data_IF_055126744383
#
_entry.id   IF_055126744383
#
_cell.length_a   1.000
_cell.length_b   1.000
_cell.length_c   1.000
_cell.angle_alpha   90.00
_cell.angle_beta   90.00
_cell.angle_gamma   90.00
#
_symmetry.space_group_name_H-M   'P 1'
#
loop_
_entity.id
_entity.type
_entity.pdbx_description
1 polymer ?
#
# COMPACT_ATOMS: atom_id res chain seq x y z
N UNK A 1 -0.16 -51.83 15.28
CA UNK A 1 -0.98 -52.91 16.73
C UNK A 1 -2.64 -52.63 16.12
N UNK A 2 -2.95 -54.14 16.63
CA UNK A 2 -4.52 -54.16 16.09
C UNK A 2 -5.35 -53.62 16.78
N UNK A 3 -6.52 -53.06 15.41
CA UNK A 3 -7.00 -52.34 15.85
C UNK A 3 -7.92 -53.06 16.86
N UNK A 4 -8.35 -53.40 17.64
CA UNK A 4 -9.29 -54.08 18.92
C UNK A 4 -8.87 -53.38 20.19
N UNK A 5 -7.36 -53.18 19.89
CA UNK A 5 -6.17 -52.72 21.20
C UNK A 5 -6.32 -51.21 21.46
N UNK A 6 -7.09 -50.06 20.47
CA UNK A 6 -7.52 -49.34 20.39
C UNK A 6 -8.71 -48.53 20.95
N UNK A 7 -8.62 -47.68 22.31
CA UNK A 7 -9.74 -47.41 22.69
C UNK A 7 -10.81 -47.03 21.79
N UNK A 8 -11.85 -46.93 21.93
CA UNK A 8 -12.80 -46.30 21.25
C UNK A 8 -12.90 -44.54 20.59
N UNK A 9 -12.49 -43.81 21.82
CA UNK A 9 -12.62 -42.46 22.05
C UNK A 9 -11.21 -41.88 21.30
N UNK A 10 -10.18 -42.67 20.83
CA UNK A 10 -8.67 -42.59 19.98
C UNK A 10 -9.58 -42.80 18.84
N UNK A 11 -9.84 -43.94 18.65
CA UNK A 11 -10.59 -44.58 16.97
C UNK A 11 -11.77 -43.47 16.51
N UNK A 12 -12.45 -42.95 17.35
CA UNK A 12 -12.82 -41.71 16.98
C UNK A 12 -12.58 -40.37 16.28
N UNK A 13 -11.43 -40.70 16.78
CA UNK A 13 -10.38 -38.95 16.55
C UNK A 13 -9.81 -39.12 15.27
N UNK A 14 -9.21 -40.62 14.83
CA UNK A 14 -8.76 -40.70 13.97
C UNK A 14 -9.42 -41.20 12.73
N UNK A 15 -10.88 -41.84 12.97
CA UNK A 15 -11.80 -42.27 11.82
C UNK A 15 -13.39 -41.67 11.85
N UNK A 16 -13.78 -40.75 11.08
CA UNK A 16 -15.22 -40.13 11.76
C UNK A 16 -15.52 -39.64 10.19
N UNK A 17 -16.73 -40.14 10.32
CA UNK A 17 -17.61 -39.72 8.87
C UNK A 17 -16.85 -40.15 7.94
N UNK A 18 -16.25 -41.27 7.79
CA UNK A 18 -15.86 -41.70 6.23
C UNK A 18 -14.57 -41.53 6.01
N UNK A 19 -14.18 -40.49 6.75
CA UNK A 19 -12.63 -40.00 6.56
C UNK A 19 -12.00 -40.79 8.00
N UNK A 20 -10.31 -40.97 7.17
CA UNK A 20 -9.24 -41.51 7.93
C UNK A 20 -8.22 -40.27 8.22
N UNK A 21 -8.10 -40.00 9.64
CA UNK A 21 -7.14 -38.76 9.58
C UNK A 21 -5.66 -39.78 9.67
N UNK A 22 -4.57 -39.03 8.87
CA UNK A 22 -3.53 -39.11 8.54
C UNK A 22 -2.24 -38.43 9.81
N UNK A 23 -1.29 -38.29 10.81
CA UNK A 23 -0.76 -37.05 10.90
C UNK A 23 0.31 -37.35 10.40
N UNK A 24 0.64 -36.35 9.86
CA UNK A 24 1.97 -36.32 9.00
C UNK A 24 2.99 -34.94 9.58
N UNK A 25 4.06 -35.42 10.13
CA UNK A 25 5.24 -34.67 11.25
C UNK A 25 6.27 -34.08 9.36
N UNK A 26 6.41 -32.68 9.51
CA UNK A 26 7.78 -32.27 8.53
C UNK A 26 8.42 -31.78 9.57
N UNK A 27 10.06 -31.84 9.28
CA UNK A 27 11.18 -31.28 9.80
C UNK A 27 11.58 -30.20 9.90
N UNK A 28 10.69 -29.67 8.15
CA UNK A 28 11.05 -28.29 7.73
C UNK A 28 10.10 -27.06 8.57
N UNK A 29 10.49 -25.91 8.15
CA UNK A 29 10.00 -25.02 9.49
C UNK A 29 8.79 -24.36 8.50
N UNK A 30 7.49 -24.19 9.34
CA UNK A 30 6.28 -23.42 8.97
C UNK A 30 6.81 -21.91 8.22
N UNK A 31 6.11 -22.06 6.95
CA UNK A 31 5.77 -21.01 6.16
C UNK A 31 7.49 -20.99 5.26
N UNK A 32 8.62 -21.88 5.32
CA UNK A 32 9.67 -22.19 4.44
C UNK A 32 9.03 -22.80 2.96
N UNK A 33 10.61 -22.71 2.00
CA UNK A 33 9.55 -22.86 0.64
C UNK A 33 10.07 -24.37 0.04
N UNK A 34 10.62 -25.23 1.16
CA UNK A 34 10.90 -26.26 1.39
C UNK A 34 9.64 -27.23 2.20
N UNK A 35 9.12 -26.47 3.20
CA UNK A 35 7.61 -27.13 3.76
C UNK A 35 6.78 -26.50 2.50
N UNK A 36 5.91 -25.81 1.73
CA UNK A 36 5.37 -25.13 0.95
C UNK A 36 5.76 -25.98 -0.53
N UNK A 37 6.66 -26.66 -0.51
CA UNK A 37 6.86 -28.00 -1.85
C UNK A 37 6.42 -28.98 -1.64
N UNK A 38 6.93 -29.47 -0.34
CA UNK A 38 6.82 -30.46 0.31
C UNK A 38 5.14 -31.00 0.42
N UNK A 39 4.25 -29.66 1.06
CA UNK A 39 2.92 -29.73 1.00
C UNK A 39 1.84 -29.53 -0.50
N UNK A 40 3.06 -29.13 -1.55
CA UNK A 40 2.23 -29.82 -3.09
C UNK A 40 2.35 -30.65 -3.50
N UNK A 41 3.55 -31.28 -3.10
CA UNK A 41 4.19 -32.91 -3.38
C UNK A 41 3.00 -33.57 -2.33
N UNK A 42 2.74 -33.63 -1.53
CA UNK A 42 1.54 -34.41 -0.79
C UNK A 42 0.59 -34.14 -1.07
N UNK A 43 -0.26 -33.33 -1.62
CA UNK A 43 -1.39 -32.69 -1.96
C UNK A 43 -1.86 -33.34 -3.27
N UNK A 44 -0.42 -33.40 -3.99
CA UNK A 44 -1.10 -33.94 -5.71
C UNK A 44 -0.80 -35.79 -5.09
N UNK A 45 -0.07 -36.37 -4.45
CA UNK A 45 0.16 -37.33 -4.39
C UNK A 45 -1.09 -38.02 -3.49
N UNK A 46 -1.82 -37.63 -2.36
CA UNK A 46 -2.99 -37.94 -1.80
C UNK A 46 -4.20 -37.96 -2.88
N UNK A 47 -3.92 -36.89 -3.50
CA UNK A 47 -5.03 -36.63 -4.72
C UNK A 47 -5.07 -37.72 -5.46
N UNK A 48 -4.51 -38.19 -5.94
CA UNK A 48 -4.05 -39.07 -7.27
C UNK A 48 -4.45 -40.55 -6.67
N UNK A 49 -4.41 -40.65 -5.38
CA UNK A 49 -5.50 -41.91 -5.02
C UNK A 49 -6.78 -41.83 -4.33
N UNK A 50 -7.07 -40.61 -3.76
CA UNK A 50 -8.58 -39.88 -3.66
C UNK A 50 -8.37 -38.33 -3.73
N UNK A 51 -9.63 -38.49 -4.74
CA UNK A 51 -9.83 -37.11 -5.07
C UNK A 51 -10.58 -35.75 -3.92
N UNK A 52 -11.32 -36.81 -2.83
CA UNK A 52 -12.13 -36.02 -1.92
C UNK A 52 -11.00 -36.44 -0.55
N UNK A 53 -9.91 -36.56 -0.56
CA UNK A 53 -8.83 -36.33 -0.01
C UNK A 53 -8.34 -35.00 0.46
N UNK A 54 -7.76 -35.08 1.86
CA UNK A 54 -7.30 -33.17 1.91
C UNK A 54 -6.01 -33.42 2.97
N UNK A 55 -5.29 -32.51 2.09
CA UNK A 55 -4.09 -32.02 2.69
C UNK A 55 -4.37 -30.77 3.72
N UNK A 56 -4.15 -30.51 5.07
CA UNK A 56 -4.60 -29.92 5.93
C UNK A 56 -3.49 -30.06 7.30
N UNK A 57 -3.67 -28.46 8.67
CA UNK A 57 -2.84 -28.28 9.23
C UNK A 57 -2.13 -27.08 8.99
N UNK A 58 -1.69 -26.96 9.79
CA UNK A 58 -0.48 -25.41 10.30
C UNK A 58 -0.19 -25.39 8.94
N UNK A 59 1.05 -25.83 8.59
CA UNK A 59 1.58 -26.34 6.91
C UNK A 59 0.77 -25.60 6.27
N UNK A 60 -0.32 -26.26 5.72
CA UNK A 60 -1.04 -26.06 4.74
C UNK A 60 -1.89 -24.84 4.75
N UNK A 61 -2.17 -24.70 5.72
CA UNK A 61 -3.08 -23.46 6.40
C UNK A 61 -1.79 -22.19 5.75
N UNK A 62 -0.76 -21.55 6.28
CA UNK A 62 -0.10 -20.88 6.09
C UNK A 62 0.44 -20.89 5.05
N UNK A 63 0.49 -22.02 4.43
CA UNK A 63 1.29 -21.59 2.32
C UNK A 63 0.21 -21.29 2.00
N UNK A 64 -1.37 -21.75 2.17
CA UNK A 64 -2.80 -20.87 1.54
C UNK A 64 -3.04 -19.85 1.64
N UNK A 65 -2.85 -19.13 2.90
CA UNK A 65 -2.38 -17.78 3.28
C UNK A 65 -1.51 -17.10 2.82
N UNK A 66 -0.31 -17.41 2.83
CA UNK A 66 0.84 -16.63 2.29
C UNK A 66 0.32 -16.89 0.18
N UNK A 67 -0.21 -17.88 -0.47
CA UNK A 67 -0.26 -17.36 -1.16
C UNK A 67 -1.78 -16.73 -1.76
N UNK A 68 -2.39 -16.70 -1.03
CA UNK A 68 -3.82 -15.55 -1.14
C UNK A 68 -3.59 -14.45 -0.88
N UNK A 69 -2.63 -14.16 0.15
CA UNK A 69 -2.36 -12.80 0.33
C UNK A 69 -1.60 -12.38 -0.59
N UNK A 70 -0.42 -12.76 -1.32
CA UNK A 70 0.26 -12.50 -2.19
C UNK A 70 -0.41 -11.83 -3.84
N UNK A 71 -1.16 -12.94 -3.85
CA UNK A 71 -2.57 -12.72 -4.52
C UNK A 71 -3.74 -11.83 -4.56
N UNK A 72 -3.79 -11.33 -3.77
CA UNK A 72 -5.12 -10.16 -2.75
C UNK A 72 -3.43 -8.92 -2.95
N UNK A 73 -2.43 -9.07 -2.87
CA UNK A 73 -1.81 -7.61 -2.18
C UNK A 73 -1.70 -7.17 -3.94
N UNK A 74 -1.39 -8.05 -4.80
CA UNK A 74 -1.51 -7.69 -6.27
C UNK A 74 -2.67 -7.04 -6.91
N UNK A 75 -3.54 -7.61 -6.67
CA UNK A 75 -4.94 -7.35 -7.08
C UNK A 75 -5.55 -6.22 -6.16
N UNK A 76 -5.38 -6.09 -5.04
CA UNK A 76 -5.74 -4.73 -3.95
C UNK A 76 -4.75 -3.31 -4.29
N UNK A 77 -3.70 -3.88 -4.87
CA UNK A 77 -2.84 -2.70 -5.40
C UNK A 77 -3.12 -2.21 -6.63
N UNK A 78 -3.27 -3.26 -7.50
CA UNK A 78 -3.75 -2.49 -8.91
C UNK A 78 -4.87 -2.21 -9.01
N UNK A 79 -6.19 -2.42 -7.72
CA UNK A 79 -7.35 -1.84 -8.28
C UNK A 79 -7.22 -0.54 -7.48
N UNK A 80 -6.64 -0.28 -6.29
CA UNK A 80 -6.56 0.67 -5.67
C UNK A 80 -6.02 1.98 -6.43
N UNK A 81 -4.74 1.73 -6.97
CA UNK A 81 -3.23 2.57 -7.96
C UNK A 81 -4.82 2.85 -9.57
N UNK A 82 -5.17 1.93 -9.78
CA UNK A 82 -6.15 2.23 -11.21
C UNK A 82 -7.21 3.34 -10.36
N UNK A 83 -7.69 2.95 -9.44
CA UNK A 83 -8.74 4.12 -9.33
C UNK A 83 -8.43 5.98 -8.65
N UNK A 84 -7.12 5.58 -8.04
CA UNK A 84 -6.92 6.92 -7.61
C UNK A 84 -6.10 7.30 -9.02
N UNK A 85 -5.52 6.56 -9.80
CA UNK A 85 -5.15 7.15 -11.26
C UNK A 85 -6.32 7.86 -12.09
N UNK A 86 -7.89 7.59 -12.13
CA UNK A 86 -9.15 7.77 -12.68
C UNK A 86 -9.05 8.76 -11.87
N UNK A 87 -9.68 8.89 -10.63
CA UNK A 87 -9.66 10.08 -9.76
C UNK A 87 -9.12 11.67 -10.16
N UNK A 88 -7.91 11.19 -9.74
CA UNK A 88 -6.93 12.25 -10.64
C UNK A 88 -6.53 12.92 -11.99
N UNK A 89 -6.96 11.81 -13.16
CA UNK A 89 -7.51 12.35 -14.13
C UNK A 89 -8.51 12.79 -14.55
N UNK A 90 -9.68 12.86 -13.69
CA UNK A 90 -10.82 13.63 -13.93
C UNK A 90 -10.87 14.86 -13.32
N UNK A 91 -9.97 15.16 -11.94
CA UNK A 91 -9.90 16.70 -11.33
C UNK A 91 -9.24 17.16 -11.86
N UNK A 92 -7.83 16.75 -12.79
CA UNK A 92 -6.95 17.66 -13.05
C UNK A 92 -7.14 17.48 -14.80
N UNK A 93 -7.78 16.37 -15.26
CA UNK A 93 -8.01 16.62 -16.91
C UNK A 93 -6.42 16.35 -17.98
N UNK A 94 -5.64 15.31 -17.24
CA UNK A 94 -4.34 15.43 -17.30
C UNK A 94 -4.05 13.72 -17.36
N UNK A 95 -3.39 13.45 -18.32
CA UNK A 95 -2.80 12.07 -18.49
C UNK A 95 -1.16 11.90 -17.53
N UNK A 96 -0.61 12.39 -17.68
CA UNK A 96 0.64 12.66 -17.05
C UNK A 96 0.57 13.58 -15.71
N UNK A 97 -0.13 14.39 -15.11
CA UNK A 97 -0.16 14.35 -13.41
C UNK A 97 -0.70 13.31 -13.16
N UNK A 98 -1.22 12.61 -13.21
CA UNK A 98 -1.51 11.38 -12.03
C UNK A 98 -0.31 9.84 -12.21
N UNK A 99 0.17 10.43 -13.19
CA UNK A 99 1.60 9.24 -13.77
C UNK A 99 1.91 9.81 -12.42
N UNK A 100 2.45 11.10 -12.21
CA UNK A 100 3.61 11.64 -11.35
C UNK A 100 3.05 11.93 -10.29
N UNK A 101 1.73 12.11 -10.06
CA UNK A 101 1.36 11.71 -8.28
C UNK A 101 1.64 10.61 -7.85
N UNK A 102 1.02 9.74 -8.41
CA UNK A 102 1.00 8.51 -7.99
C UNK A 102 2.70 7.69 -8.10
N UNK A 103 3.15 7.91 -9.32
CA UNK A 103 4.75 7.69 -9.09
C UNK A 103 5.93 8.28 -7.85
N UNK A 104 5.25 9.25 -7.10
CA UNK A 104 5.82 10.16 -6.00
C UNK A 104 5.29 9.26 -5.00
N UNK A 105 3.98 9.09 -4.85
CA UNK A 105 3.07 8.41 -3.84
C UNK A 105 3.80 6.39 -3.45
N UNK A 106 4.03 6.24 -4.73
CA UNK A 106 4.30 4.55 -4.89
C UNK A 106 6.04 4.85 -4.05
N UNK A 107 6.56 5.83 -4.74
CA UNK A 107 8.09 5.78 -4.01
C UNK A 107 8.01 5.92 -2.59
N UNK A 108 7.40 7.08 -1.98
CA UNK A 108 7.57 6.85 -0.69
C UNK A 108 6.84 5.42 0.50
N UNK A 109 5.95 4.86 -0.62
CA UNK A 109 5.21 3.27 -0.30
C UNK A 109 6.56 2.47 -0.14
N UNK A 110 7.30 2.77 -1.13
CA UNK A 110 8.59 1.83 -1.55
C UNK A 110 9.47 1.89 -0.43
N UNK A 111 10.31 3.03 0.07
CA UNK A 111 10.62 3.88 1.06
C UNK A 111 10.47 2.78 2.58
N UNK A 112 8.79 3.34 2.73
CA UNK A 112 8.52 2.44 3.63
C UNK A 112 8.83 1.07 3.84
N UNK A 113 8.73 0.25 2.95
CA UNK A 113 7.98 -1.30 3.35
C UNK A 113 9.96 -1.30 2.91
N UNK A 114 10.80 -0.61 2.55
CA UNK A 114 11.76 -1.21 2.51
C UNK A 114 12.56 -1.09 3.42
N UNK A 115 12.32 -0.52 4.83
CA UNK A 115 12.88 0.02 5.99
C UNK A 115 13.02 -1.14 6.37
N UNK A 116 12.48 -2.11 6.83
CA UNK A 116 12.26 -3.44 7.37
C UNK A 116 13.02 -4.29 7.12
N UNK A 117 13.63 -4.24 5.78
CA UNK A 117 14.68 -5.32 5.09
C UNK A 117 16.02 -4.84 6.06
N UNK A 118 16.54 -3.66 6.11
CA UNK A 118 17.39 -3.72 6.57
C UNK A 118 17.52 -3.07 8.11
N UNK A 119 16.63 -3.44 8.46
CA UNK A 119 16.77 -3.22 10.25
C UNK A 119 16.34 -4.59 10.88
N UNK A 120 15.91 -5.51 9.68
CA UNK A 120 15.45 -7.39 10.26
C UNK A 120 14.20 -7.16 11.00
N UNK A 121 13.37 -6.17 10.86
CA UNK A 121 12.23 -6.24 11.11
C UNK A 121 11.02 -7.08 10.53
N UNK A 122 10.47 -8.34 11.11
CA UNK A 122 9.49 -9.18 10.27
C UNK A 122 8.69 -8.59 10.36
N UNK A 123 7.94 -8.38 9.13
CA UNK A 123 6.60 -7.62 8.95
C UNK A 123 5.51 -8.74 9.05
N UNK A 124 3.95 -8.59 9.67
CA UNK A 124 3.12 -9.61 9.65
C UNK A 124 2.98 -9.26 7.78
N UNK A 125 2.16 -10.62 7.12
CA UNK A 125 1.65 -10.66 5.84
C UNK A 125 0.93 -9.66 5.77
N UNK A 126 -0.22 -9.47 6.34
CA UNK A 126 -1.19 -8.47 6.21
C UNK A 126 -1.03 -7.50 6.22
N UNK A 127 0.23 -7.00 6.78
CA UNK A 127 0.74 -5.06 6.78
C UNK A 127 1.25 -4.96 5.27
N UNK A 128 1.85 -5.54 4.27
CA UNK A 128 1.83 -5.17 3.22
C UNK A 128 0.83 -4.47 2.29
N UNK A 129 -0.46 -5.47 2.13
CA UNK A 129 -1.64 -5.20 1.59
C UNK A 129 -2.41 -3.71 2.45
N UNK A 130 -2.23 -3.87 4.10
CA UNK A 130 -2.76 -2.72 5.16
C UNK A 130 -2.19 -1.63 4.47
N UNK A 131 -0.81 -1.43 4.45
CA UNK A 131 -0.17 -0.17 4.60
C UNK A 131 0.21 0.43 3.23
N UNK A 132 0.05 -0.41 2.10
CA UNK A 132 -0.32 0.37 0.44
C UNK A 132 -1.22 0.82 0.18
N UNK A 133 -2.65 0.32 0.59
CA UNK A 133 -3.88 0.65 0.34
C UNK A 133 -4.05 1.98 1.41
N UNK A 134 -3.70 2.36 2.30
CA UNK A 134 -4.11 3.18 3.50
C UNK A 134 -2.89 4.43 3.18
N UNK A 135 -1.55 3.94 3.04
CA UNK A 135 -0.66 4.87 2.93
C UNK A 135 -1.00 6.05 1.77
N UNK A 136 -1.47 4.98 0.35
CA UNK A 136 -1.88 5.57 -0.98
C UNK A 136 -2.62 6.86 -0.41
N UNK A 137 -4.00 5.91 -0.04
CA UNK A 137 -5.00 7.10 0.06
C UNK A 137 -5.01 8.41 0.83
N UNK A 138 -4.14 8.22 2.04
CA UNK A 138 -3.97 9.13 2.89
C UNK A 138 -3.32 10.46 2.23
N UNK A 139 -2.04 9.48 1.27
CA UNK A 139 -0.92 10.55 1.02
C UNK A 139 -1.54 11.44 -0.23
N UNK A 140 -2.32 10.74 -1.36
CA UNK A 140 -3.06 11.51 -2.41
C UNK A 140 -3.88 12.65 -2.28
N UNK A 141 -4.82 12.99 -1.07
CA UNK A 141 -4.98 14.39 -0.85
C UNK A 141 -3.80 15.31 -0.64
N UNK A 142 -2.67 15.05 0.10
CA UNK A 142 -1.16 16.26 0.35
C UNK A 142 -0.70 16.43 -1.27
N UNK A 143 -0.44 15.53 -2.28
CA UNK A 143 0.17 15.39 -3.27
C UNK A 143 -0.97 16.24 -4.42
N UNK A 144 -2.50 16.11 -4.45
CA UNK A 144 -3.82 16.90 -5.20
C UNK A 144 -3.58 18.31 -4.60
N UNK A 145 -3.43 18.44 -3.25
CA UNK A 145 -3.59 19.80 -2.66
C UNK A 145 -2.50 21.19 -3.32
N UNK A 146 -1.19 19.95 -3.26
CA UNK A 146 0.26 20.37 -3.75
C UNK A 146 0.16 20.67 -5.33
N UNK A 147 -0.26 20.62 -5.82
CA UNK A 147 -0.50 20.45 -7.07
C UNK A 147 -1.19 21.25 -7.77
N UNK A 148 -3.07 21.27 -7.07
CA UNK A 148 -3.64 22.10 -7.58
C UNK A 148 -3.43 23.86 -7.20
N UNK A 149 -2.84 24.03 -6.00
CA UNK A 149 -2.25 24.87 -5.58
C UNK A 149 -1.08 25.59 -6.77
N UNK A 150 0.18 24.76 -7.08
CA UNK A 150 1.05 25.16 -8.13
C UNK A 150 0.19 25.36 -9.50
N UNK A 151 -1.20 24.86 -9.94
CA UNK A 151 -1.92 25.16 -10.87
C UNK A 151 -2.52 26.47 -11.05
N UNK A 152 -2.48 26.62 -9.85
CA UNK A 152 -3.43 28.45 -9.81
C UNK A 152 -2.39 29.03 -10.09
N UNK A 153 -1.09 28.20 -9.19
CA UNK A 153 -0.42 30.36 -9.39
C UNK A 153 0.39 30.50 -10.57
N UNK A 154 0.81 28.89 -11.44
CA UNK A 154 0.38 29.46 -13.26
C UNK A 154 0.02 29.78 -13.63
N UNK A 155 -1.71 29.65 -13.25
CA UNK A 155 -3.03 30.62 -13.63
C UNK A 155 -2.63 31.88 -13.65
N UNK A 156 -2.32 32.15 -12.29
CA UNK A 156 -1.98 33.37 -11.73
C UNK A 156 -1.03 34.30 -12.67
N UNK A 157 -0.29 33.67 -13.51
CA UNK A 157 1.45 34.18 -14.28
C UNK A 157 2.39 34.35 -13.67
N UNK A 158 2.20 33.59 -12.82
CA UNK A 158 3.86 33.49 -12.26
C UNK A 158 4.76 32.33 -12.85
N UNK A 159 6.01 32.83 -12.78
CA UNK A 159 7.10 32.06 -13.72
C UNK A 159 6.94 30.81 -12.55
N UNK A 160 7.09 29.51 -13.33
CA UNK A 160 7.27 28.22 -13.03
C UNK A 160 8.05 27.97 -10.79
N UNK A 161 8.82 28.69 -11.49
CA UNK A 161 9.96 28.52 -9.82
C UNK A 161 9.38 28.86 -8.67
N UNK A 162 8.92 30.37 -9.41
CA UNK A 162 7.69 31.06 -8.51
C UNK A 162 6.40 30.59 -7.35
N UNK A 163 5.67 30.24 -9.00
CA UNK A 163 4.76 29.46 -8.51
C UNK A 163 4.34 27.73 -7.82
N UNK A 164 5.88 27.13 -8.09
CA UNK A 164 6.44 26.69 -6.99
C UNK A 164 6.52 26.98 -5.55
N UNK A 165 7.25 27.69 -5.41
CA UNK A 165 7.71 28.29 -4.38
C UNK A 165 6.45 28.79 -2.99
N UNK A 166 5.77 29.23 -3.86
CA UNK A 166 4.29 29.87 -3.22
C UNK A 166 3.30 28.85 -2.71
N UNK A 167 3.02 27.50 -3.94
CA UNK A 167 2.43 26.25 -3.20
C UNK A 167 3.14 25.14 -2.59
N UNK A 168 4.43 25.46 -2.40
CA UNK A 168 4.76 24.68 -1.39
C UNK A 168 4.68 25.75 0.22
N UNK A 169 5.03 26.71 0.01
CA UNK A 169 4.88 27.60 1.12
C UNK A 169 3.52 27.63 1.99
N UNK A 170 2.47 27.89 1.13
CA UNK A 170 0.86 27.62 1.26
C UNK A 170 0.17 26.09 1.49
N UNK A 171 1.03 25.12 0.94
CA UNK A 171 0.37 24.05 1.07
C UNK A 171 0.62 23.34 1.97
N UNK A 172 2.43 23.30 2.59
CA UNK A 172 3.35 22.97 3.53
C UNK A 172 2.52 22.49 4.98
N UNK A 173 2.38 23.87 5.26
CA UNK A 173 1.32 23.71 6.70
C UNK A 173 0.40 22.84 7.06
N UNK A 174 -0.37 22.64 5.73
CA UNK A 174 -1.73 21.71 5.69
C UNK A 174 -1.51 20.72 5.83
N UNK A 175 -0.14 19.84 4.82
CA UNK A 175 0.53 19.03 4.38
C UNK A 175 0.70 18.17 6.30
N UNK A 176 1.65 19.26 6.53
CA UNK A 176 2.29 18.93 7.89
C UNK A 176 1.40 18.64 8.90
N UNK A 177 0.14 19.75 9.20
CA UNK A 177 -0.63 19.33 10.22
C UNK A 177 -1.35 18.19 9.82
N UNK A 178 -1.62 17.48 8.90
CA UNK A 178 -2.43 16.13 8.32
C UNK A 178 -1.69 14.91 8.61
N UNK A 179 -0.36 15.09 8.05
CA UNK A 179 0.85 13.79 8.15
C UNK A 179 1.40 13.88 9.71
N UNK A 180 0.76 15.01 10.61
CA UNK A 180 1.50 14.61 12.12
C UNK A 180 0.24 14.02 12.92
N UNK A 181 -1.04 14.75 12.76
CA UNK A 181 -2.21 14.00 12.91
C UNK A 181 -2.46 12.62 12.84
N UNK A 182 -2.07 12.15 11.48
CA UNK A 182 -2.23 10.79 11.07
C UNK A 182 -1.24 9.60 12.28
N UNK A 183 -0.11 10.73 11.80
CA UNK A 183 1.35 10.10 12.57
C UNK A 183 0.84 9.69 14.31
N UNK A 184 0.59 11.10 14.68
CA UNK A 184 -0.09 11.10 16.04
C UNK A 184 -1.14 9.88 16.56
N UNK A 185 -1.43 9.87 15.76
CA UNK A 185 -3.39 8.85 15.77
C UNK A 185 -2.71 7.13 15.99
N UNK A 186 -1.89 7.19 14.81
CA UNK A 186 -1.48 5.91 14.44
C UNK A 186 -0.38 5.21 15.11
N UNK A 187 0.98 6.51 15.25
CA UNK A 187 1.88 6.03 16.71
C UNK A 187 1.03 5.90 18.27
N UNK A 188 0.33 6.54 18.74
CA UNK A 188 -0.77 6.68 19.94
C UNK A 188 -1.20 5.08 19.91
N UNK A 189 -1.90 4.80 19.08
CA UNK A 189 -2.03 3.26 19.09
C UNK A 189 -1.59 2.61 18.90
N UNK A 190 0.35 2.68 17.88
CA UNK A 190 1.21 1.46 18.12
C UNK A 190 2.20 1.65 19.53
N UNK A 191 1.44 2.49 20.53
CA UNK A 191 2.56 2.96 21.81
C UNK A 191 1.46 1.80 22.83
N UNK A 192 0.49 2.28 23.07
CA UNK A 192 -0.82 1.72 23.57
C UNK A 192 -0.95 -0.17 23.47
N UNK A 193 -1.39 -0.21 22.19
CA UNK A 193 -1.43 -1.55 21.72
C UNK A 193 -0.64 -2.55 22.43
N UNK A 194 -1.40 -3.82 22.95
CA UNK A 194 -0.66 -4.84 23.52
C UNK A 194 -0.65 -6.07 22.24
N UNK A 195 -1.31 -5.75 21.65
CA UNK A 195 -1.68 -6.76 20.15
C UNK A 195 -0.29 -6.65 19.63
N UNK A 196 0.45 -7.38 18.95
CA UNK A 196 1.71 -7.09 18.02
C UNK A 196 1.40 -6.89 17.03
N UNK A 197 0.12 -7.65 16.17
CA UNK A 197 -0.20 -7.25 15.04
C UNK A 197 -0.53 -5.70 14.72
N UNK A 198 -1.11 -5.49 15.50
CA UNK A 198 -1.66 -3.67 15.53
C UNK A 198 -0.40 -2.98 16.27
N UNK A 199 0.04 -3.18 16.90
CA UNK A 199 1.45 -2.53 17.54
C UNK A 199 1.95 -2.15 15.95
N UNK A 200 2.36 -3.26 15.77
CA UNK A 200 3.28 -3.61 14.29
C UNK A 200 2.97 -2.79 13.33
N UNK A 201 1.51 -2.84 12.76
CA UNK A 201 1.02 -2.46 11.90
C UNK A 201 0.72 -0.50 11.68
N UNK A 202 -0.01 -0.47 12.81
CA UNK A 202 0.14 0.91 13.27
C UNK A 202 1.43 1.88 13.33
N UNK A 203 3.13 1.07 13.64
CA UNK A 203 4.10 1.71 13.71
C UNK A 203 4.20 2.04 12.05
N UNK A 204 3.84 1.06 11.57
CA UNK A 204 5.25 1.06 10.05
C UNK A 204 3.81 2.20 9.37
N UNK A 205 2.45 2.18 9.36
CA UNK A 205 1.46 3.09 8.87
C UNK A 205 1.96 4.88 9.85
N UNK A 206 2.69 4.68 11.14
CA UNK A 206 3.45 6.41 11.50
C UNK A 206 4.03 7.02 10.98
N UNK A 207 5.51 5.68 10.75
CA UNK A 207 6.26 5.67 10.35
C UNK A 207 6.10 6.57 8.57
N UNK A 208 5.47 5.63 7.85
CA UNK A 208 4.62 5.89 6.59
C UNK A 208 4.52 7.45 6.00
N UNK A 209 3.29 7.78 7.45
CA UNK A 209 2.97 9.14 7.15
C UNK A 209 4.16 10.15 7.07
N UNK A 210 5.02 10.10 7.81
CA UNK A 210 6.35 11.28 7.72
C UNK A 210 6.76 10.69 6.79
N UNK A 211 7.39 9.48 5.96
CA UNK A 211 8.14 9.57 4.84
C UNK A 211 7.46 10.07 3.82
N UNK A 212 6.09 9.57 3.31
CA UNK A 212 5.05 10.52 2.83
C UNK A 212 4.88 12.00 2.60
N UNK A 213 4.54 12.21 3.85
CA UNK A 213 4.99 13.77 3.87
C UNK A 213 5.95 14.72 3.31
N UNK A 214 7.72 14.03 3.91
CA UNK A 214 8.90 13.98 3.10
C UNK A 214 8.52 14.50 2.04
N UNK A 215 8.57 13.13 1.11
CA UNK A 215 8.51 13.09 -0.15
C UNK A 215 7.72 13.86 -1.23
N UNK A 216 6.06 14.36 -0.84
CA UNK A 216 5.43 15.00 -1.35
C UNK A 216 5.89 16.71 -0.79
N UNK A 217 6.69 17.02 0.09
CA UNK A 217 7.37 18.12 0.22
C UNK A 217 8.98 18.40 -0.75
N UNK A 218 9.32 17.62 -0.97
CA UNK A 218 10.31 17.71 -0.89
C UNK A 218 10.59 17.41 -2.40
N UNK A 219 9.92 15.86 -2.72
CA UNK A 219 10.42 15.16 -4.31
C UNK A 219 9.10 15.49 -5.14
N UNK A 220 8.23 15.70 -4.77
CA UNK A 220 6.67 16.20 -5.63
C UNK A 220 7.40 17.47 -6.38
N UNK A 221 7.65 18.21 -6.04
CA UNK A 221 7.62 19.66 -6.19
C UNK A 221 8.72 19.71 -7.33
N UNK A 222 10.09 19.17 -7.14
CA UNK A 222 11.29 18.46 -8.10
C UNK A 222 10.75 17.86 -9.57
N UNK A 223 9.43 16.81 -9.00
CA UNK A 223 9.30 16.15 -10.49
C UNK A 223 8.13 17.08 -11.38
N UNK A 224 7.35 17.68 -10.68
CA UNK A 224 5.83 18.56 -11.20
C UNK A 224 7.47 19.51 -12.21
N UNK A 225 7.85 20.57 -11.54
CA UNK A 225 9.03 21.73 -12.17
C UNK A 225 9.96 20.78 -13.44
N UNK A 226 10.56 19.59 -13.05
CA UNK A 226 11.18 18.84 -14.21
C UNK A 226 9.96 18.65 -15.47
N UNK A 227 9.01 18.16 -15.21
CA UNK A 227 7.68 17.53 -15.78
C UNK A 227 7.03 18.70 -16.46
N UNK A 228 7.30 19.89 -16.35
CA UNK A 228 6.15 20.62 -16.62
C UNK A 228 6.01 21.13 -18.17
N UNK A 229 7.05 20.77 -19.02
CA UNK A 229 6.84 20.86 -20.50
C UNK A 229 5.85 19.58 -20.81
N UNK A 230 6.35 18.71 -19.90
CA UNK A 230 5.18 17.45 -20.60
C UNK A 230 3.19 17.81 -20.13
N UNK A 231 3.73 18.48 -18.42
CA UNK A 231 2.40 18.74 -18.27
C UNK A 231 1.50 19.56 -19.00
N UNK A 232 2.36 20.39 -19.16
CA UNK A 232 1.67 21.77 -20.12
C UNK A 232 0.83 21.04 -21.89
N UNK A 233 1.58 20.39 -22.19
CA UNK A 233 1.26 19.46 -23.49
C UNK A 233 0.08 18.33 -23.31
N UNK A 234 -0.13 18.02 -22.35
CA UNK A 234 -1.09 16.90 -21.54
C UNK A 234 -2.17 17.36 -21.34
N UNK A 235 -1.97 18.53 -20.52
CA UNK A 235 -3.27 19.24 -19.44
C UNK A 235 -4.23 20.06 -20.10
N UNK A 236 -5.35 19.84 -20.39
CA UNK A 236 -6.00 21.15 -20.85
C UNK A 236 -6.52 22.08 -19.81
N UNK A 237 -5.96 23.65 -20.34
CA UNK A 237 -5.84 24.75 -19.38
C UNK A 237 -4.89 24.92 -18.34
N UNK A 238 -3.62 23.97 -18.14
CA UNK A 238 -2.67 24.55 -17.53
C UNK A 238 -2.19 25.86 -17.80
N UNK A 239 -2.11 26.38 -19.07
CA UNK A 239 -1.56 28.06 -18.77
C UNK A 239 -2.85 28.53 -19.53
N UNK A 240 -3.15 30.15 -18.92
CA UNK A 240 -3.71 30.56 -19.44
C UNK A 240 -3.24 31.30 -20.90
N UNK A 241 -4.30 31.20 -21.89
CA UNK A 241 -3.89 31.86 -23.35
C UNK A 241 -3.90 32.97 -22.89
N UNK A 242 -2.78 33.55 -23.46
CA UNK A 242 -2.41 35.37 -23.41
C UNK A 242 -3.62 36.27 -23.95
N UNK A 243 -5.03 35.85 -24.00
CA UNK A 243 -5.91 36.76 -24.27
C UNK A 243 -6.55 36.88 -23.63
N UNK A 244 -6.84 35.93 -22.49
CA UNK A 244 -7.62 36.22 -21.23
C UNK A 244 -6.94 37.17 -20.36
N UNK A 245 -5.41 37.58 -20.28
CA UNK A 245 -4.53 38.39 -19.49
C UNK A 245 -4.82 39.93 -19.31
N UNK A 246 -6.12 40.35 -20.02
CA UNK A 246 -5.88 42.32 -20.36
C UNK A 246 -6.91 42.92 -19.57
N UNK A 247 -6.89 41.98 -18.63
CA UNK A 247 -7.86 42.70 -17.36
C UNK A 247 -6.71 42.63 -15.77
N UNK A 248 -5.96 43.98 -15.47
CA UNK A 248 -5.48 43.50 -14.41
C UNK A 248 -6.28 43.94 -13.25
N UNK A 249 -6.84 42.53 -12.08
CA UNK A 249 -7.43 43.02 -11.06
C UNK A 249 -6.63 44.40 -10.54
N UNK A 250 -7.17 45.34 -10.51
CA UNK A 250 -7.32 46.72 -9.57
C UNK A 250 -7.35 45.87 -8.10
N UNK A 251 -6.13 46.20 -7.31
CA UNK A 251 -6.20 45.98 -6.15
C UNK A 251 -6.45 46.79 -5.22
N UNK A 252 -7.84 46.67 -4.73
CA UNK A 252 -8.62 47.16 -3.79
C UNK A 252 -7.82 47.60 -2.20
N UNK A 253 -7.14 48.39 -2.06
CA UNK A 253 -6.44 49.12 -1.14
C UNK A 253 -7.45 49.12 0.32
#
# INVERSE_FOLDING_TARGET
VPEDFIPRDIKEIFKQGGYNLLLVNSEYKSASDELNNQIIEMTDIVKSYDKDAMVTGEGALTKDLTTIADQDFKNVSVASIAAIFVIILIVFKSVSIPVLLVSAIEFAIFINMGIPYYTGTVIPFVASIVIGTIQLGATVDYAILLTSRFREEIRNGYEKKEAMRIAVQESAKSIVTSGLTFFGATGGVALVSDMALIKSLCFLMARGAIISMMVIIFVLPALLLVSEGIINKTTKGWKINKLDSIEPKKVAM
#
